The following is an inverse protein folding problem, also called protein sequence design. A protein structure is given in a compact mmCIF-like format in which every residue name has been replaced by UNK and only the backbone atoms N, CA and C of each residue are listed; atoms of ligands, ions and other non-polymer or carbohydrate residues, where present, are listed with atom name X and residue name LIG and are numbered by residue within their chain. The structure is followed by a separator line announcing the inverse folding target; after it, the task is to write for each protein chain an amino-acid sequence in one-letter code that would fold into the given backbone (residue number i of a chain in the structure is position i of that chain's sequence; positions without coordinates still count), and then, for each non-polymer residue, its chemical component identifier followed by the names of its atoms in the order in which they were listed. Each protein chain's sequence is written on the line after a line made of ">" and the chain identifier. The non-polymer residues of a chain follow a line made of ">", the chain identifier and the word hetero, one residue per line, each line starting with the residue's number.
data_IF_951203061987
#
_entry.id   IF_951203061987
#
_cell.length_a   1.000
_cell.length_b   1.000
_cell.length_c   1.000
_cell.angle_alpha   90.00
_cell.angle_beta   90.00
_cell.angle_gamma   90.00
#
_symmetry.space_group_name_H-M   'P 1'
#
loop_
_entity.id
_entity.type
_entity.pdbx_description
1 polymer ?
#
# COMPACT_ATOMS: atom_id res chain seq x y z
N UNK A 1 -24.50 6.97 -44.28
CA UNK A 1 -25.00 7.20 -42.86
C UNK A 1 -23.70 6.27 -42.44
N UNK A 2 -22.73 7.30 -41.66
CA UNK A 2 -22.00 6.55 -40.87
C UNK A 2 -21.39 7.94 -40.08
N UNK A 3 -22.52 8.47 -38.70
CA UNK A 3 -22.30 9.23 -37.69
C UNK A 3 -23.27 8.46 -36.11
N UNK A 4 -21.76 8.00 -35.61
CA UNK A 4 -22.35 7.75 -34.12
C UNK A 4 -22.18 9.03 -33.13
N UNK A 5 -23.33 9.52 -32.41
CA UNK A 5 -23.80 10.49 -31.70
C UNK A 5 -23.25 10.19 -30.26
N UNK A 6 -22.09 10.40 -29.66
CA UNK A 6 -21.15 10.41 -28.48
C UNK A 6 -21.79 12.33 -27.80
N UNK A 7 -22.22 12.07 -26.21
CA UNK A 7 -23.02 13.09 -26.03
C UNK A 7 -23.47 14.27 -26.59
N UNK A 8 -24.06 13.80 -27.58
CA UNK A 8 -25.12 14.57 -28.47
C UNK A 8 -24.50 15.47 -29.48
N UNK A 9 -23.01 15.35 -29.90
CA UNK A 9 -22.16 15.61 -31.19
C UNK A 9 -22.22 14.83 -32.10
N UNK A 10 -22.21 14.80 -33.52
CA UNK A 10 -22.16 14.06 -34.15
C UNK A 10 -19.98 13.65 -34.74
N UNK A 11 -19.68 12.56 -34.14
CA UNK A 11 -18.44 11.98 -34.33
C UNK A 11 -18.25 11.49 -35.43
N UNK A 12 -17.48 11.54 -36.71
CA UNK A 12 -16.86 10.88 -37.65
C UNK A 12 -15.77 9.73 -36.86
N UNK A 13 -16.45 8.36 -37.58
CA UNK A 13 -15.64 7.24 -36.90
C UNK A 13 -14.33 7.23 -37.35
N UNK A 14 -13.58 7.74 -38.31
CA UNK A 14 -12.30 7.86 -38.62
C UNK A 14 -11.21 8.61 -37.03
N UNK A 15 -12.22 9.63 -36.70
CA UNK A 15 -12.06 10.56 -35.55
C UNK A 15 -11.92 9.79 -34.53
N UNK A 16 -13.69 9.08 -34.42
CA UNK A 16 -13.59 8.37 -33.04
C UNK A 16 -12.67 7.20 -32.83
N UNK A 17 -11.60 7.18 -33.84
CA UNK A 17 -10.70 5.40 -33.45
C UNK A 17 -9.40 6.28 -33.16
N UNK A 18 -8.83 7.77 -33.82
CA UNK A 18 -7.77 8.16 -33.59
C UNK A 18 -7.84 9.01 -32.38
N UNK A 19 -9.27 9.31 -31.59
CA UNK A 19 -9.61 9.85 -30.35
C UNK A 19 -9.45 9.06 -29.36
N UNK A 20 -10.23 7.87 -29.46
CA UNK A 20 -10.04 6.48 -28.56
C UNK A 20 -8.41 5.86 -28.12
N UNK A 21 -7.98 6.32 -29.13
CA UNK A 21 -6.19 6.02 -29.47
C UNK A 21 -4.97 6.71 -28.37
N UNK A 22 -6.12 8.08 -27.81
CA UNK A 22 -5.17 9.35 -27.44
C UNK A 22 -5.17 8.36 -25.95
N UNK A 23 -4.11 8.64 -24.95
CA UNK A 23 -3.90 9.07 -23.09
C UNK A 23 -4.94 8.75 -22.80
N UNK A 24 -5.41 10.02 -22.58
CA UNK A 24 -6.86 10.55 -21.92
C UNK A 24 -7.82 9.93 -21.90
N UNK A 25 -8.35 9.85 -22.63
CA UNK A 25 -9.65 8.58 -23.47
C UNK A 25 -9.27 7.19 -22.94
N UNK A 26 -8.33 6.83 -23.15
CA UNK A 26 -8.19 5.35 -22.82
C UNK A 26 -7.69 5.19 -21.39
N UNK A 27 -7.16 6.45 -19.90
CA UNK A 27 -7.41 6.71 -18.95
C UNK A 27 -8.70 6.60 -18.16
N UNK A 28 -9.68 7.69 -19.02
CA UNK A 28 -10.99 7.81 -18.35
C UNK A 28 -11.97 6.72 -18.90
N UNK A 29 -11.69 5.34 -19.68
CA UNK A 29 -12.32 4.26 -20.09
C UNK A 29 -11.90 3.35 -18.96
N UNK A 30 -10.31 3.22 -18.77
CA UNK A 30 -10.12 2.14 -17.55
C UNK A 30 -10.40 2.56 -16.34
N UNK A 31 -10.37 4.09 -16.27
CA UNK A 31 -11.37 4.25 -14.83
C UNK A 31 -12.77 3.77 -14.37
N UNK A 32 -13.32 4.02 -15.57
CA UNK A 32 -14.83 3.77 -15.76
C UNK A 32 -14.91 2.35 -15.42
N UNK A 33 -14.35 1.64 -16.28
CA UNK A 33 -14.47 0.46 -16.05
C UNK A 33 -13.76 -0.13 -14.78
N UNK A 34 -12.78 0.12 -14.26
CA UNK A 34 -12.51 -0.66 -12.86
C UNK A 34 -13.66 0.24 -11.86
N UNK A 35 -14.61 1.69 -11.67
CA UNK A 35 -15.44 1.96 -11.10
C UNK A 35 -16.75 0.43 -10.88
N UNK A 36 -17.03 0.52 -12.31
CA UNK A 36 -17.79 -0.90 -12.82
C UNK A 36 -17.38 -2.24 -11.76
N UNK A 37 -16.42 -2.54 -12.20
CA UNK A 37 -15.90 -3.64 -11.07
C UNK A 37 -15.71 -3.71 -9.94
N UNK A 38 -15.17 -2.70 -9.74
CA UNK A 38 -15.72 -2.58 -7.96
C UNK A 38 -16.40 -2.53 -7.62
N UNK A 39 -17.84 -1.09 -8.22
CA UNK A 39 -19.19 -1.87 -7.92
C UNK A 39 -19.75 -2.62 -7.88
N UNK A 40 -19.43 -3.75 -8.98
CA UNK A 40 -19.65 -5.17 -9.35
C UNK A 40 -19.83 -6.44 -8.08
N UNK A 41 -17.94 -6.09 -8.40
CA UNK A 41 -17.06 -7.32 -6.95
C UNK A 41 -17.63 -6.95 -5.50
N UNK A 42 -17.97 -5.63 -4.96
CA UNK A 42 -19.00 -5.45 -3.88
C UNK A 42 -20.12 -6.05 -3.81
N UNK A 43 -20.43 -5.68 -4.95
CA UNK A 43 -22.47 -6.06 -5.07
C UNK A 43 -22.60 -7.56 -4.90
N UNK A 44 -21.84 -8.37 -5.65
CA UNK A 44 -21.71 -9.58 -5.51
C UNK A 44 -21.14 -10.36 -4.36
N UNK A 45 -20.05 -9.54 -3.58
CA UNK A 45 -19.59 -10.07 -2.26
C UNK A 45 -21.51 -10.07 -1.23
N UNK A 46 -21.60 -9.32 -0.99
CA UNK A 46 -22.96 -8.94 -0.55
C UNK A 46 -24.24 -9.60 -1.28
N UNK A 47 -24.25 -10.51 -2.46
CA UNK A 47 -25.21 -11.27 -2.63
C UNK A 47 -24.80 -12.92 -1.53
N UNK A 48 -23.65 -13.01 -1.53
CA UNK A 48 -23.85 -14.63 -1.15
C UNK A 48 -24.61 -14.70 0.03
N UNK A 49 -24.70 -16.33 0.54
CA UNK A 49 -25.66 -16.70 1.41
C UNK A 49 -24.98 -16.24 2.61
N UNK A 50 -25.52 -15.67 3.24
CA UNK A 50 -25.08 -14.47 4.43
C UNK A 50 -24.61 -15.50 5.65
N UNK A 51 -26.19 -16.84 5.64
CA UNK A 51 -26.04 -17.55 7.12
C UNK A 51 -25.23 -18.64 6.90
N UNK A 52 -24.38 -18.98 5.96
CA UNK A 52 -23.67 -19.86 5.66
C UNK A 52 -21.78 -19.20 6.05
N UNK A 53 -21.89 -17.84 5.52
CA UNK A 53 -20.71 -17.49 5.70
C UNK A 53 -20.56 -16.37 6.90
N UNK A 54 -21.10 -16.80 7.60
CA UNK A 54 -21.32 -16.39 9.64
C UNK A 54 -21.31 -17.44 9.68
N UNK A 55 -21.54 -18.30 9.68
CA UNK A 55 -21.69 -19.81 10.09
C UNK A 55 -20.07 -20.15 10.39
N UNK A 56 -19.65 -20.27 9.00
CA UNK A 56 -18.24 -20.38 8.89
C UNK A 56 -17.37 -19.61 9.68
N UNK A 57 -17.77 -18.28 9.66
CA UNK A 57 -16.93 -17.53 10.42
C UNK A 57 -16.74 -17.59 11.59
N UNK A 58 -17.51 -17.86 12.51
CA UNK A 58 -18.30 -18.34 13.51
C UNK A 58 -17.00 -19.57 13.88
N UNK A 59 -17.26 -20.25 12.85
CA UNK A 59 -16.29 -21.68 13.29
C UNK A 59 -14.86 -21.75 13.24
N UNK A 60 -14.67 -20.02 12.53
CA UNK A 60 -13.15 -19.78 12.18
C UNK A 60 -12.44 -19.17 13.66
N UNK A 61 -13.35 -19.00 14.85
CA UNK A 61 -13.03 -18.68 16.20
C UNK A 61 -11.92 -19.62 16.80
N UNK A 62 -12.28 -21.05 16.44
CA UNK A 62 -11.60 -22.42 16.82
C UNK A 62 -10.48 -22.59 15.94
N UNK A 63 -10.03 -21.84 15.01
CA UNK A 63 -8.75 -22.02 14.24
C UNK A 63 -7.24 -22.01 15.11
N UNK A 64 -6.21 -22.48 15.17
CA UNK A 64 -4.96 -22.26 15.32
C UNK A 64 -4.85 -20.97 14.54
N UNK A 65 -4.94 -20.22 13.82
CA UNK A 65 -4.84 -19.30 13.45
C UNK A 65 -5.07 -18.17 13.99
N UNK A 66 -5.98 -18.62 14.55
CA UNK A 66 -6.92 -16.89 15.43
C UNK A 66 -6.42 -17.54 16.99
N UNK A 67 -5.82 -18.68 17.28
CA UNK A 67 -5.81 -18.67 18.78
C UNK A 67 -4.72 -18.89 18.90
N UNK A 68 -3.39 -19.09 18.59
CA UNK A 68 -2.04 -18.77 18.66
C UNK A 68 -0.76 -18.06 18.23
N UNK A 69 -1.73 -17.05 17.22
CA UNK A 69 -0.78 -15.99 16.32
C UNK A 69 -1.31 -14.32 16.99
N UNK A 70 -2.25 -14.07 17.34
CA UNK A 70 -3.25 -13.15 17.96
C UNK A 70 -3.09 -12.44 19.33
N UNK A 71 -1.86 -12.19 19.13
CA UNK A 71 -1.42 -11.32 20.49
C UNK A 71 -1.05 -9.49 19.92
N UNK A 72 -2.50 -8.89 19.90
CA UNK A 72 -2.55 -7.47 19.55
C UNK A 72 -1.89 -7.03 20.81
N UNK A 73 -1.12 -6.10 20.98
CA UNK A 73 -0.74 -5.34 21.91
C UNK A 73 -1.65 -3.70 21.37
N UNK A 74 -2.64 -3.51 21.50
CA UNK A 74 -3.13 -2.02 21.64
C UNK A 74 -2.48 -1.27 22.02
N UNK A 75 -1.37 -1.18 22.79
CA UNK A 75 -1.07 0.03 23.73
C UNK A 75 0.55 0.68 23.54
N UNK A 76 0.19 1.82 22.36
CA UNK A 76 1.24 2.53 22.73
C UNK A 76 1.40 3.57 23.81
N UNK A 77 2.69 3.46 24.56
CA UNK A 77 2.88 4.09 25.46
C UNK A 77 1.77 4.03 26.85
N UNK A 78 1.55 2.67 27.07
CA UNK A 78 0.44 2.39 27.97
C UNK A 78 -1.36 2.71 27.25
N UNK A 79 -1.32 3.73 26.46
CA UNK A 79 -2.52 3.91 25.84
C UNK A 79 -3.09 2.74 25.17
N UNK A 80 -4.56 2.47 24.69
CA UNK A 80 -5.35 1.72 24.22
C UNK A 80 -5.18 2.62 22.56
N UNK A 81 -4.69 1.94 21.52
CA UNK A 81 -5.28 2.69 20.03
C UNK A 81 -5.83 1.88 19.31
N UNK A 82 -6.91 3.02 19.20
CA UNK A 82 -8.20 2.57 18.41
C UNK A 82 -7.90 2.13 16.84
N UNK A 83 -8.73 1.33 16.46
CA UNK A 83 -8.94 0.20 14.86
C UNK A 83 -7.87 -0.34 14.02
N UNK A 84 -8.58 -1.72 14.66
CA UNK A 84 -7.82 -3.07 14.12
C UNK A 84 -8.31 -3.63 12.53
N UNK A 85 -7.73 -2.61 11.26
CA UNK A 85 -8.21 -3.14 10.32
C UNK A 85 -7.92 -4.51 9.55
N UNK A 86 -7.41 -5.57 11.22
CA UNK A 86 -6.99 -6.84 10.62
C UNK A 86 -8.22 -7.65 11.14
N UNK A 87 -8.96 -7.47 11.73
CA UNK A 87 -9.79 -8.16 12.28
C UNK A 87 -11.26 -8.50 11.53
N UNK A 88 -11.37 -7.10 10.80
CA UNK A 88 -12.54 -6.90 9.46
C UNK A 88 -12.83 -8.55 8.72
N UNK A 89 -12.19 -9.21 8.13
CA UNK A 89 -12.84 -10.14 7.67
C UNK A 89 -13.91 -11.32 8.63
N UNK A 90 -13.48 -11.63 9.81
CA UNK A 90 -14.96 -12.11 10.35
C UNK A 90 -16.03 -10.76 10.80
N UNK A 91 -15.63 -9.65 11.20
CA UNK A 91 -16.08 -8.79 11.41
C UNK A 91 -17.71 -8.97 10.42
N UNK A 92 -16.92 -7.97 9.64
CA UNK A 92 -17.50 -7.74 7.75
C UNK A 92 -18.48 -8.90 7.43
N UNK A 93 -18.10 -10.64 8.04
CA UNK A 93 -18.60 -11.61 7.45
C UNK A 93 -19.88 -11.64 8.36
N UNK A 94 -19.83 -10.80 9.06
CA UNK A 94 -20.90 -11.15 10.54
C UNK A 94 -21.53 -9.29 10.80
N UNK A 95 -21.61 -8.50 9.72
CA UNK A 95 -22.18 -7.21 9.74
C UNK A 95 -23.68 -7.95 9.18
N UNK A 96 -24.42 -6.35 9.92
CA UNK A 96 -25.58 -6.60 9.72
C UNK A 96 -26.16 -6.20 8.43
N UNK A 97 -27.12 -6.74 7.61
CA UNK A 97 -27.55 -6.56 6.51
C UNK A 97 -28.40 -5.22 6.51
N UNK A 98 -28.23 -4.12 5.60
CA UNK A 98 -28.80 -2.85 5.67
C UNK A 98 -30.25 -3.04 4.66
N UNK A 99 -30.35 -4.16 4.54
CA UNK A 99 -31.90 -4.32 3.79
C UNK A 99 -31.87 -4.62 1.99
N UNK A 100 -30.48 -4.21 1.64
CA UNK A 100 -29.97 -4.03 0.28
C UNK A 100 -28.48 -4.38 -0.13
N UNK A 101 -28.00 -5.30 -0.88
CA UNK A 101 -26.55 -5.40 -1.03
C UNK A 101 -26.13 -4.03 -1.54
N UNK A 102 -26.57 -3.39 -1.73
CA UNK A 102 -25.77 -2.05 -2.64
C UNK A 102 -25.83 -0.84 -0.96
N UNK A 103 -26.74 -0.67 -0.01
CA UNK A 103 -26.36 -0.02 0.62
C UNK A 103 -25.33 -0.97 2.35
N UNK A 104 -25.53 -2.33 2.22
CA UNK A 104 -24.69 -3.27 2.65
C UNK A 104 -22.85 -2.92 2.37
N UNK A 105 -23.16 -2.66 0.79
CA UNK A 105 -21.73 -2.48 0.25
C UNK A 105 -21.49 -0.94 1.08
N UNK A 106 -22.01 -0.28 1.47
CA UNK A 106 -21.51 1.42 1.61
C UNK A 106 -21.55 2.03 2.83
N UNK A 107 -22.26 1.06 3.71
CA UNK A 107 -22.37 1.48 5.55
C UNK A 107 -22.15 -0.43 5.99
N UNK A 108 -20.53 -0.83 6.78
CA UNK A 108 -20.60 -1.43 7.40
C UNK A 108 -20.77 -1.17 9.22
N UNK A 109 -22.16 -1.78 9.65
CA UNK A 109 -22.30 -1.71 11.10
C UNK A 109 -21.19 -2.61 11.68
N UNK A 110 -20.35 -2.94 12.79
CA UNK A 110 -19.43 -3.80 13.49
C UNK A 110 -19.84 -3.58 14.73
N UNK A 111 -19.78 -4.67 15.71
CA UNK A 111 -20.07 -5.17 16.66
C UNK A 111 -18.51 -4.71 17.76
N UNK A 112 -17.60 -4.21 17.72
CA UNK A 112 -16.59 -4.31 18.26
C UNK A 112 -16.39 -4.97 19.53
N UNK A 113 -16.24 -6.41 19.78
CA UNK A 113 -16.17 -7.08 21.29
C UNK A 113 -14.99 -6.56 21.96
N UNK A 114 -14.43 -5.57 22.80
CA UNK A 114 -13.62 -5.38 23.92
C UNK A 114 -12.94 -6.57 24.81
N UNK A 115 -12.10 -6.54 25.22
CA UNK A 115 -11.21 -7.35 25.82
C UNK A 115 -11.71 -7.61 27.19
N UNK A 116 -12.52 -6.85 27.44
CA UNK A 116 -13.56 -6.70 28.75
C UNK A 116 -15.23 -6.89 28.90
N UNK A 117 -15.24 -7.82 27.80
CA UNK A 117 -16.58 -7.87 27.17
C UNK A 117 -17.43 -7.29 26.94
N UNK A 118 -17.55 -5.73 26.69
CA UNK A 118 -17.77 -4.73 26.04
C UNK A 118 -18.14 -4.71 24.64
N UNK A 119 -19.46 -5.02 24.06
CA UNK A 119 -19.66 -4.33 22.50
C UNK A 119 -19.35 -2.66 22.45
N UNK A 120 -18.57 -2.80 21.36
CA UNK A 120 -18.86 -1.14 21.12
C UNK A 120 -19.52 -1.23 19.66
N UNK A 121 -20.66 -0.39 19.00
CA UNK A 121 -21.25 -0.64 18.24
C UNK A 121 -20.79 0.71 17.21
N UNK A 122 -19.74 0.40 15.83
CA UNK A 122 -19.31 1.16 15.16
C UNK A 122 -20.20 1.02 13.51
N UNK A 123 -20.31 2.21 13.47
CA UNK A 123 -20.70 2.46 11.48
C UNK A 123 -19.44 2.57 10.73
N UNK A 124 -19.02 2.45 10.12
CA UNK A 124 -18.11 2.92 8.85
C UNK A 124 -18.97 2.54 7.48
N UNK A 125 -18.81 3.42 7.16
CA UNK A 125 -19.06 3.97 5.78
C UNK A 125 -18.22 4.08 4.56
N UNK A 126 -18.20 3.77 2.93
CA UNK A 126 -17.61 3.98 2.42
C UNK A 126 -16.61 2.34 2.18
N UNK A 127 -17.21 1.39 3.23
CA UNK A 127 -16.90 0.02 3.16
C UNK A 127 -16.73 -1.03 2.50
N UNK A 128 -16.75 -0.33 0.77
CA UNK A 128 -16.57 -1.22 -0.59
C UNK A 128 -15.58 -2.07 -0.80
N UNK A 129 -14.63 -2.71 -0.31
CA UNK A 129 -13.39 -2.93 -0.09
C UNK A 129 -12.81 -4.35 -1.00
N UNK A 130 -12.34 -4.42 -2.03
CA UNK A 130 -12.13 -5.07 -3.38
C UNK A 130 -11.91 -6.68 -2.58
N UNK A 131 -11.22 -6.79 -1.50
CA UNK A 131 -10.91 -8.02 -0.89
C UNK A 131 -12.44 -8.63 -0.67
N UNK A 132 -13.00 -8.08 -0.64
CA UNK A 132 -14.64 -8.63 0.55
C UNK A 132 -14.96 -9.84 -0.35
N UNK A 133 -15.17 -9.63 -1.32
CA UNK A 133 -15.42 -10.54 -2.51
C UNK A 133 -14.51 -12.22 -2.23
N UNK A 134 -12.82 -11.81 -2.62
CA UNK A 134 -12.21 -12.91 -2.57
C UNK A 134 -12.40 -13.72 -1.08
N UNK A 135 -12.44 -12.74 -0.03
CA UNK A 135 -13.00 -13.27 1.49
C UNK A 135 -14.27 -14.05 1.94
N UNK A 136 -15.42 -13.20 1.19
CA UNK A 136 -16.53 -14.05 1.34
C UNK A 136 -16.45 -15.10 0.65
N UNK A 137 -16.31 -15.45 -0.43
CA UNK A 137 -16.16 -16.63 -1.14
C UNK A 137 -15.33 -17.52 -0.25
N UNK A 138 -14.08 -17.38 -0.03
CA UNK A 138 -13.39 -18.20 0.97
C UNK A 138 -14.28 -18.66 2.01
N UNK A 139 -14.71 -17.78 2.97
CA UNK A 139 -15.60 -18.06 3.68
C UNK A 139 -16.62 -18.97 3.68
N UNK A 140 -17.37 -18.75 2.49
CA UNK A 140 -18.39 -19.44 1.92
C UNK A 140 -18.21 -21.00 1.79
N UNK A 141 -16.68 -21.13 1.40
CA UNK A 141 -16.59 -22.65 0.74
C UNK A 141 -15.88 -23.53 2.49
N UNK A 142 -15.19 -22.78 3.21
CA UNK A 142 -14.85 -23.27 4.58
C UNK A 142 -14.05 -22.12 5.25
N UNK A 143 -14.82 -21.28 5.65
CA UNK A 143 -13.70 -20.50 6.62
C UNK A 143 -12.63 -19.68 6.25
N UNK A 144 -11.56 -19.33 7.88
CA UNK A 144 -10.25 -18.68 7.28
C UNK A 144 -9.10 -19.55 7.45
N UNK A 145 -9.73 -20.27 7.36
CA UNK A 145 -8.32 -21.59 6.58
C UNK A 145 -8.42 -21.87 5.06
N UNK A 146 -9.54 -21.34 4.04
CA UNK A 146 -9.58 -21.30 3.12
C UNK A 146 -8.62 -19.72 2.71
N UNK A 147 -9.39 -19.09 3.39
CA UNK A 147 -8.94 -17.17 3.19
C UNK A 147 -7.26 -17.25 3.05
N UNK A 148 -6.84 -18.12 3.73
CA UNK A 148 -5.19 -17.78 4.05
C UNK A 148 -4.93 -18.26 2.52
N UNK A 149 -5.28 -19.45 1.36
CA UNK A 149 -4.73 -19.91 0.17
C UNK A 149 -4.84 -18.78 -0.42
N UNK A 150 -5.58 -18.21 -0.64
CA UNK A 150 -5.65 -17.11 -1.93
C UNK A 150 -4.43 -16.17 -1.46
N UNK A 151 -3.94 -15.92 -0.49
CA UNK A 151 -3.35 -14.77 0.14
C UNK A 151 -1.49 -15.36 0.38
N UNK A 152 -1.56 -16.34 0.94
CA UNK A 152 -0.26 -17.42 0.39
C UNK A 152 -0.11 -17.77 -1.36
N UNK A 153 -0.82 -17.99 -2.07
CA UNK A 153 -0.61 -18.19 -3.96
C UNK A 153 -0.49 -16.49 -4.40
N UNK A 154 -1.07 -15.67 -3.57
CA UNK A 154 -0.70 -14.15 -3.99
C UNK A 154 0.88 -13.98 -3.99
N UNK A 155 1.12 -14.11 -2.27
CA UNK A 155 2.38 -13.78 -2.18
C UNK A 155 3.67 -14.46 -2.68
N UNK A 156 3.21 -15.76 -3.17
CA UNK A 156 4.19 -16.56 -3.96
C UNK A 156 4.11 -16.17 -5.65
N UNK A 157 3.33 -15.95 -5.57
CA UNK A 157 3.43 -15.12 -7.02
C UNK A 157 3.87 -13.64 -7.58
N UNK A 158 3.85 -13.00 -6.48
CA UNK A 158 4.08 -11.81 -6.74
C UNK A 158 5.37 -11.66 -6.05
N UNK A 159 5.75 -12.77 -4.98
CA UNK A 159 7.34 -13.01 -4.96
C UNK A 159 8.53 -13.22 -6.34
N UNK A 160 7.44 -14.15 -7.33
CA UNK A 160 8.31 -14.90 -8.03
C UNK A 160 8.07 -13.59 -9.43
N UNK A 161 7.12 -12.75 -9.38
CA UNK A 161 7.00 -12.03 -10.70
C UNK A 161 7.99 -10.53 -9.79
N UNK A 162 8.32 -10.45 -8.58
CA UNK A 162 9.14 -9.26 -8.58
C UNK A 162 10.51 -9.92 -8.61
N UNK A 163 11.02 -11.54 -8.24
CA UNK A 163 12.10 -11.75 -8.51
C UNK A 163 12.44 -11.81 -10.03
N UNK A 164 11.92 -12.35 -11.08
CA UNK A 164 11.81 -12.12 -12.28
C UNK A 164 11.97 -10.41 -12.93
N UNK A 165 11.33 -9.54 -12.57
CA UNK A 165 11.46 -9.01 -12.94
C UNK A 165 12.94 -7.57 -11.85
N UNK A 166 13.11 -7.62 -11.26
CA UNK A 166 14.57 -7.73 -10.37
C UNK A 166 15.74 -8.00 -11.20
N UNK A 167 15.89 -9.22 -11.30
CA UNK A 167 16.35 -10.20 -12.18
C UNK A 167 17.37 -9.63 -13.54
N UNK A 168 16.40 -8.47 -14.08
CA UNK A 168 16.97 -7.62 -15.23
C UNK A 168 18.31 -6.39 -14.57
N UNK A 169 17.66 -6.77 -13.68
CA UNK A 169 18.61 -4.98 -12.86
C UNK A 169 19.80 -6.01 -12.16
N UNK A 170 19.68 -6.91 -11.37
CA UNK A 170 20.29 -7.17 -10.01
C UNK A 170 20.86 -8.85 -10.47
N UNK A 171 22.03 -9.15 -9.57
CA UNK A 171 22.70 -10.58 -9.11
C UNK A 171 21.62 -11.65 -8.48
N UNK A 172 21.32 -12.63 -8.35
CA UNK A 172 21.10 -13.77 -7.33
C UNK A 172 21.31 -13.22 -6.19
N UNK A 173 21.55 -13.22 -5.66
CA UNK A 173 22.00 -13.13 -3.70
C UNK A 173 21.23 -11.51 -3.43
N UNK A 174 21.75 -10.25 -4.73
CA UNK A 174 21.11 -9.55 -4.25
C UNK A 174 19.35 -9.12 -4.40
N UNK A 175 18.70 -9.48 -5.46
CA UNK A 175 17.10 -10.09 -5.20
C UNK A 175 16.80 -10.70 -4.46
N UNK A 176 17.51 -11.83 -3.99
CA UNK A 176 17.24 -12.61 -2.40
C UNK A 176 17.10 -11.68 -1.79
N UNK A 177 18.34 -11.04 -1.22
CA UNK A 177 18.15 -10.12 -0.10
C UNK A 177 17.31 -8.95 -0.66
N UNK A 178 16.68 -8.51 -1.62
CA UNK A 178 15.62 -7.68 -1.27
C UNK A 178 14.44 -8.03 -0.88
N UNK A 179 13.57 -9.08 -1.75
CA UNK A 179 12.70 -9.90 -1.69
C UNK A 179 12.71 -10.19 0.47
N UNK A 180 13.64 -11.26 0.92
CA UNK A 180 13.39 -11.54 1.84
C UNK A 180 13.52 -10.46 3.11
N UNK A 181 14.25 -9.11 3.03
CA UNK A 181 13.97 -8.16 4.07
C UNK A 181 12.59 -7.34 3.20
N UNK A 182 11.92 -7.51 2.35
CA UNK A 182 10.40 -7.00 1.86
C UNK A 182 9.90 -8.40 2.36
N UNK A 183 9.62 -9.38 2.32
CA UNK A 183 9.22 -10.49 2.53
C UNK A 183 8.74 -10.41 4.46
N UNK A 184 9.94 -10.38 5.52
CA UNK A 184 10.06 -10.78 6.69
C UNK A 184 9.29 -9.13 7.28
N UNK A 185 9.33 -8.21 6.59
CA UNK A 185 8.85 -6.45 7.47
C UNK A 185 7.54 -6.49 6.92
N UNK A 186 6.95 -7.71 6.33
CA UNK A 186 5.35 -7.84 5.92
C UNK A 186 4.57 -8.76 7.61
N UNK A 187 4.99 -8.93 7.81
CA UNK A 187 4.86 -9.66 9.58
C UNK A 187 4.40 -10.79 8.66
N UNK A 188 4.18 -11.48 7.77
CA UNK A 188 3.37 -12.80 7.26
C UNK A 188 3.74 -14.12 8.27
N UNK A 189 5.18 -13.82 8.46
CA UNK A 189 5.18 -15.08 9.60
C UNK A 189 5.22 -14.89 10.79
N UNK A 190 4.59 -13.67 11.33
CA UNK A 190 4.42 -13.50 12.39
C UNK A 190 2.80 -13.61 12.74
N UNK A 191 2.58 -12.40 12.36
CA UNK A 191 1.15 -11.86 12.25
C UNK A 191 0.59 -11.91 11.10
N UNK A 192 0.33 -13.31 10.08
CA UNK A 192 -0.55 -13.80 9.30
C UNK A 192 -1.92 -13.05 8.89
N UNK A 193 -2.48 -13.48 9.86
CA UNK A 193 -4.18 -12.78 10.13
C UNK A 193 -4.35 -11.92 10.28
N UNK A 194 -3.87 -10.87 11.12
CA UNK A 194 -3.57 -9.81 11.87
C UNK A 194 -2.66 -8.93 10.24
N UNK A 195 -2.23 -9.35 9.13
CA UNK A 195 -1.71 -8.87 8.44
C UNK A 195 -2.72 -8.58 7.04
N UNK A 196 -3.65 -9.54 6.90
CA UNK A 196 -4.08 -10.14 6.16
C UNK A 196 -4.67 -9.64 4.85
N UNK A 197 -5.31 -8.59 5.24
CA UNK A 197 -5.55 -7.52 3.76
C UNK A 197 -4.67 -7.04 3.33
N UNK A 198 -3.75 -6.55 4.10
CA UNK A 198 -2.70 -5.95 3.80
C UNK A 198 -1.66 -6.63 2.89
N UNK A 199 -1.92 -8.15 2.99
CA UNK A 199 -1.40 -8.76 2.19
C UNK A 199 -1.56 -9.02 0.81
N UNK A 200 -2.89 -8.90 0.85
CA UNK A 200 -3.67 -9.21 -0.20
C UNK A 200 -3.44 -8.34 -1.17
N UNK A 201 -3.51 -6.20 -0.59
CA UNK A 201 -3.29 -5.75 -1.45
C UNK A 201 -1.89 -5.22 -1.77
N UNK A 202 -0.70 -5.57 -0.72
CA UNK A 202 0.21 -5.79 -1.35
C UNK A 202 0.78 -6.35 -2.33
N UNK A 203 0.72 -7.37 -1.84
CA UNK A 203 1.13 -8.80 -3.32
C UNK A 203 0.60 -8.52 -4.71
N UNK A 204 -0.71 -8.34 -4.34
CA UNK A 204 -1.63 -7.24 -5.83
C UNK A 204 -0.85 -6.08 -6.40
N UNK A 205 -0.71 -5.47 -5.53
CA UNK A 205 0.22 -4.37 -5.95
C UNK A 205 1.68 -4.44 -6.74
N UNK A 206 2.07 -5.49 -5.88
CA UNK A 206 3.66 -6.14 -6.15
C UNK A 206 3.82 -7.08 -7.93
N UNK A 207 2.66 -7.92 -7.78
CA UNK A 207 2.57 -8.17 -9.17
C UNK A 207 2.38 -7.52 -10.60
N UNK A 208 1.49 -6.33 -10.32
CA UNK A 208 1.06 -5.33 -11.21
C UNK A 208 2.51 -4.44 -11.22
N UNK A 209 3.63 -4.30 -10.08
CA UNK A 209 4.42 -3.34 -9.95
C UNK A 209 5.32 -4.39 -11.37
N UNK A 210 5.45 -5.84 -10.88
CA UNK A 210 6.72 -6.64 -11.44
C UNK A 210 5.94 -6.61 -13.08
N UNK A 211 4.86 -6.85 -13.04
CA UNK A 211 4.27 -7.08 -14.58
C UNK A 211 4.65 -5.83 -15.46
N UNK A 212 4.36 -4.32 -14.58
CA UNK A 212 4.49 -3.40 -15.82
C UNK A 212 6.19 -2.72 -16.02
N UNK A 213 7.59 -3.72 -14.87
CA UNK A 213 8.61 -3.28 -14.85
C UNK A 213 9.03 -4.20 -16.50
N UNK A 214 8.37 -5.20 -16.44
CA UNK A 214 8.46 -6.16 -16.91
C UNK A 214 7.98 -5.68 -18.55
N UNK A 215 6.72 -5.41 -18.81
CA UNK A 215 5.84 -4.91 -19.88
C UNK A 215 6.49 -3.57 -20.40
N UNK A 216 7.41 -2.43 -19.24
CA UNK A 216 7.73 -1.24 -19.94
C UNK A 216 9.31 -1.65 -20.40
N UNK A 217 9.89 -2.75 -20.23
CA UNK A 217 11.29 -2.80 -20.28
C UNK A 217 11.07 -3.30 -22.24
N UNK A 218 9.78 -3.58 -22.75
CA UNK A 218 9.32 -4.44 -23.83
C UNK A 218 8.60 -2.92 -24.95
N UNK A 219 8.77 -2.01 -24.19
CA UNK A 219 8.43 -1.11 -25.07
C UNK A 219 9.31 -0.31 -26.40
N UNK A 220 8.73 -0.20 -27.95
CA UNK A 220 9.59 -0.19 -28.82
C UNK A 220 10.21 1.37 -28.84
N UNK A 221 9.61 2.33 -28.05
CA UNK A 221 10.02 3.69 -28.33
C UNK A 221 9.25 4.66 -27.27
N UNK A 222 9.94 5.63 -26.98
CA UNK A 222 10.05 6.21 -25.33
C UNK A 222 8.55 6.94 -25.15
N UNK A 223 7.63 7.10 -26.55
CA UNK A 223 6.35 7.73 -26.41
C UNK A 223 5.70 6.32 -25.70
N UNK A 224 5.55 5.01 -26.39
CA UNK A 224 4.98 4.05 -26.06
C UNK A 224 5.19 3.72 -24.45
N UNK A 225 6.55 4.00 -24.28
CA UNK A 225 6.92 3.41 -22.65
C UNK A 225 6.23 4.33 -21.47
N UNK A 226 5.90 6.02 -22.15
CA UNK A 226 5.20 6.84 -21.46
C UNK A 226 4.25 6.54 -21.36
N UNK A 227 2.85 6.41 -21.94
CA UNK A 227 1.69 6.21 -22.27
C UNK A 227 1.61 4.32 -21.34
N UNK A 228 2.69 3.15 -21.51
CA UNK A 228 2.01 2.47 -20.77
C UNK A 228 2.48 2.56 -19.20
N UNK A 229 3.39 3.57 -18.60
CA UNK A 229 4.38 3.36 -17.85
C UNK A 229 2.56 4.25 -16.74
N UNK A 230 1.82 5.30 -17.57
CA UNK A 230 0.83 6.15 -16.88
C UNK A 230 -0.39 5.36 -16.42
N UNK A 231 -0.64 4.30 -17.66
CA UNK A 231 -1.73 3.29 -17.03
C UNK A 231 -1.46 2.18 -16.52
N UNK A 232 -0.30 1.65 -16.43
CA UNK A 232 -0.04 0.88 -15.41
C UNK A 232 0.02 1.57 -13.93
N UNK A 233 0.71 2.54 -13.61
CA UNK A 233 0.24 3.58 -12.62
C UNK A 233 -0.93 3.87 -12.27
N UNK A 234 -2.01 4.31 -13.03
CA UNK A 234 -3.42 4.64 -12.78
C UNK A 234 -3.75 3.29 -12.21
N UNK A 235 -3.47 2.31 -12.96
CA UNK A 235 -4.36 0.57 -13.23
C UNK A 235 -3.75 0.36 -11.38
N UNK A 236 -2.56 0.46 -10.98
CA UNK A 236 -1.95 -0.01 -9.89
C UNK A 236 -2.58 0.79 -8.75
N UNK A 237 -2.36 2.21 -8.73
CA UNK A 237 -3.03 3.26 -7.35
C UNK A 237 -4.37 2.59 -7.16
N UNK A 238 -5.20 2.25 -7.93
CA UNK A 238 -6.80 2.65 -8.40
C UNK A 238 -6.99 1.08 -7.55
N UNK A 239 -6.25 0.09 -8.51
CA UNK A 239 -6.77 -1.14 -7.41
C UNK A 239 -6.19 -1.82 -6.14
N UNK A 240 -5.05 -0.80 -6.31
CA UNK A 240 -4.07 -0.74 -4.43
C UNK A 240 -5.01 0.14 -3.74
N UNK A 241 -6.19 1.06 -3.85
CA UNK A 241 -7.18 2.06 -3.04
C UNK A 241 -7.82 1.19 -3.12
N UNK A 242 -8.35 0.17 -3.97
CA UNK A 242 -10.03 -0.61 -3.82
C UNK A 242 -9.69 -1.96 -2.88
N UNK A 243 -8.70 -2.49 -2.95
CA UNK A 243 -8.37 -3.55 -2.10
C UNK A 243 -7.96 -3.08 -0.05
N UNK A 244 -6.76 -1.72 -0.64
CA UNK A 244 -5.92 -1.63 0.62
C UNK A 244 -7.01 -0.27 1.27
N UNK A 245 -6.75 -0.74 2.87
CA UNK A 245 -7.65 -0.36 3.98
C UNK A 245 -6.73 1.32 3.83
N UNK A 246 -6.41 1.79 2.93
CA UNK A 246 -5.16 2.89 3.50
C UNK A 246 -3.63 2.67 4.65
N UNK A 247 -3.57 1.33 4.40
CA UNK A 247 -2.36 1.14 5.86
C UNK A 247 -1.34 1.40 5.42
N UNK A 248 -0.74 1.34 3.95
CA UNK A 248 1.16 1.46 3.58
C UNK A 248 0.71 2.50 2.52
N UNK A 249 0.08 3.36 2.00
CA UNK A 249 0.02 3.72 0.85
C UNK A 249 1.17 4.70 0.31
N UNK A 250 1.63 4.91 1.60
CA UNK A 250 3.53 5.50 1.04
C UNK A 250 4.51 4.59 0.89
N UNK A 251 4.79 3.98 1.36
CA UNK A 251 5.72 2.64 0.98
C UNK A 251 5.25 1.96 -0.42
N UNK A 252 3.88 1.68 -0.69
CA UNK A 252 3.47 0.89 -2.07
C UNK A 252 3.79 2.12 -2.92
N UNK A 253 3.24 3.17 -3.22
CA UNK A 253 3.94 4.34 -3.77
C UNK A 253 5.42 4.58 -4.18
N UNK A 254 6.07 4.15 -3.21
CA UNK A 254 7.58 4.32 -3.24
C UNK A 254 7.93 3.34 -4.17
N UNK A 255 7.34 1.89 -3.77
CA UNK A 255 8.18 0.31 -4.35
C UNK A 255 7.55 0.97 -5.96
N UNK A 256 6.42 1.29 -6.15
CA UNK A 256 6.00 1.37 -7.45
C UNK A 256 6.66 2.37 -7.97
N UNK A 257 7.22 3.46 -7.81
CA UNK A 257 8.13 4.30 -8.39
C UNK A 257 9.68 3.72 -8.48
N UNK A 258 10.07 3.19 -7.32
CA UNK A 258 11.30 2.29 -7.40
C UNK A 258 11.05 0.78 -8.84
N UNK A 259 9.84 0.11 -8.99
CA UNK A 259 9.78 -1.01 -9.78
C UNK A 259 9.86 -0.07 -11.62
N UNK A 260 9.17 1.25 -11.49
CA UNK A 260 9.19 2.60 -12.59
C UNK A 260 10.89 2.51 -13.24
N UNK A 261 11.55 3.07 -12.04
CA UNK A 261 13.33 3.06 -12.03
C UNK A 261 13.99 1.86 -12.94
N UNK A 262 13.22 0.41 -12.30
CA UNK A 262 13.92 -0.49 -12.85
C UNK A 262 13.35 -1.12 -14.08
N UNK A 263 12.47 -0.90 -14.38
CA UNK A 263 12.01 -0.58 -16.10
C UNK A 263 12.86 -0.02 -17.09
N UNK A 264 13.62 0.86 -16.62
CA UNK A 264 14.57 1.86 -17.13
C UNK A 264 15.79 1.20 -17.69
N UNK A 265 16.45 1.38 -18.98
CA UNK A 265 17.63 1.00 -19.30
C UNK A 265 18.58 1.39 -18.37
N UNK A 266 19.67 0.41 -18.50
CA UNK A 266 20.89 0.92 -17.41
C UNK A 266 21.53 2.15 -18.16
N UNK A 267 22.58 2.88 -17.62
CA UNK A 267 23.24 3.96 -17.74
C UNK A 267 22.14 5.49 -18.68
N UNK A 268 20.54 5.77 -18.21
CA UNK A 268 19.85 6.39 -18.84
C UNK A 268 20.59 7.74 -17.60
N UNK A 269 20.12 8.91 -18.71
CA UNK A 269 20.37 10.13 -17.92
C UNK A 269 19.40 10.46 -16.71
N UNK A 270 20.03 10.70 -15.65
CA UNK A 270 19.40 11.34 -14.69
C UNK A 270 17.65 12.05 -14.10
N UNK A 271 18.01 13.19 -15.11
CA UNK A 271 16.79 14.02 -16.20
C UNK A 271 15.78 12.99 -16.40
N UNK A 272 15.72 12.11 -17.07
CA UNK A 272 14.64 11.07 -17.47
C UNK A 272 14.27 9.82 -16.48
N UNK A 273 15.07 9.01 -15.29
CA UNK A 273 15.05 8.65 -14.65
C UNK A 273 13.74 9.47 -13.32
N UNK A 274 14.21 10.73 -13.23
CA UNK A 274 13.32 11.43 -12.06
C UNK A 274 11.49 11.86 -12.75
N UNK A 275 11.86 12.38 -14.02
CA UNK A 275 10.48 12.60 -14.94
C UNK A 275 9.85 10.92 -14.85
N UNK A 276 10.34 9.88 -15.08
CA UNK A 276 9.71 8.97 -15.01
C UNK A 276 9.28 8.50 -13.63
N UNK A 277 10.05 8.34 -12.45
CA UNK A 277 9.80 8.44 -11.12
C UNK A 277 8.45 9.23 -11.04
N UNK A 278 8.58 10.76 -11.24
CA UNK A 278 7.53 11.32 -11.07
C UNK A 278 5.84 11.36 -11.95
N UNK A 279 6.20 10.82 -13.26
CA UNK A 279 5.24 10.43 -14.13
C UNK A 279 4.42 9.15 -13.26
N UNK A 280 5.14 8.05 -12.53
CA UNK A 280 4.92 6.97 -12.02
C UNK A 280 3.59 7.47 -10.25
N UNK A 281 4.68 8.32 -10.10
CA UNK A 281 4.16 9.21 -8.54
C UNK A 281 2.51 9.53 -8.89
N UNK A 282 2.59 10.25 -9.97
CA UNK A 282 1.79 11.36 -10.57
C UNK A 282 0.39 10.49 -10.93
N UNK A 283 0.77 9.69 -11.31
CA UNK A 283 -0.32 8.31 -11.85
C UNK A 283 -0.49 7.75 -11.00
N UNK A 284 -0.15 6.96 -10.04
CA UNK A 284 -0.49 6.00 -9.04
C UNK A 284 -1.43 6.89 -8.05
N UNK A 285 -0.57 8.00 -7.98
CA UNK A 285 -1.35 9.00 -6.31
C UNK A 285 -2.46 9.54 -6.82
N UNK A 286 -2.98 10.51 -7.94
CA UNK A 286 -3.80 10.48 -8.16
C UNK A 286 -5.21 9.30 -8.70
N UNK A 287 -4.60 8.33 -9.33
CA UNK A 287 -6.03 7.21 -9.32
C UNK A 287 -5.91 6.66 -7.91
N UNK A 288 -4.84 6.77 -7.13
CA UNK A 288 -5.53 6.35 -5.29
C UNK A 288 -6.51 7.23 -4.53
N UNK A 289 -6.12 8.57 -5.07
CA UNK A 289 -6.81 9.65 -4.84
C UNK A 289 -8.33 10.08 -4.90
N UNK A 290 -8.58 9.12 -6.25
CA UNK A 290 -9.54 9.53 -7.28
C UNK A 290 -10.35 8.39 -6.56
N UNK A 291 -10.04 6.93 -6.32
CA UNK A 291 -10.74 6.13 -6.34
C UNK A 291 -11.22 6.15 -4.54
N UNK A 292 -10.16 6.20 -3.82
CA UNK A 292 -10.73 6.82 -2.68
C UNK A 292 -11.83 7.52 -2.05
N UNK A 293 -11.74 8.95 -2.73
CA UNK A 293 -12.91 10.07 -3.00
C UNK A 293 -13.77 9.36 -3.65
N UNK A 294 -14.43 8.34 -5.19
CA UNK A 294 -15.16 7.54 -5.58
C UNK A 294 -15.74 6.91 -4.31
N UNK A 295 -14.96 6.12 -3.58
CA UNK A 295 -16.16 4.93 -2.50
C UNK A 295 -16.58 6.10 -1.48
N UNK A 296 -16.49 7.73 -1.25
CA UNK A 296 -17.53 8.82 -0.58
C UNK A 296 -18.51 9.31 -1.34
N UNK A 297 -18.56 9.14 -2.60
CA UNK A 297 -19.05 9.98 -3.28
C UNK A 297 -20.45 8.48 -3.53
N UNK A 298 -20.13 7.36 -3.80
CA UNK A 298 -21.07 6.23 -3.85
C UNK A 298 -21.58 5.96 -3.01
N UNK A 299 -20.76 6.31 -1.68
CA UNK A 299 -21.42 6.06 -0.45
C UNK A 299 -22.72 7.20 -0.32
N UNK A 300 -22.58 8.37 -0.81
CA UNK A 300 -23.90 9.56 -0.43
C UNK A 300 -24.66 9.04 -1.71
N UNK A 301 -24.35 8.77 -3.01
CA UNK A 301 -25.30 8.88 -3.37
C UNK A 301 -26.72 7.41 -3.00
N UNK A 302 -26.13 6.75 -2.11
CA UNK A 302 -26.54 5.61 -1.61
C UNK A 302 -27.64 5.80 0.04
N UNK A 303 -26.75 6.50 0.38
CA UNK A 303 -27.32 6.82 1.91
C UNK A 303 -27.58 8.30 2.06
N UNK A 304 -27.53 9.38 1.10
CA UNK A 304 -27.45 10.32 1.08
C UNK A 304 -26.39 11.37 1.34
N UNK A 305 -26.27 12.65 1.20
CA UNK A 305 -25.28 13.42 0.79
C UNK A 305 -24.87 13.83 2.26
N UNK A 306 -26.06 14.49 2.81
CA UNK A 306 -26.03 15.88 4.38
C UNK A 306 -25.65 14.43 5.38
N UNK A 307 -25.51 12.53 5.21
CA UNK A 307 -25.71 11.87 6.08
C UNK A 307 -23.94 11.38 6.03
N UNK A 308 -23.32 11.40 4.36
CA UNK A 308 -21.72 11.38 4.57
C UNK A 308 -21.26 12.60 4.66
N UNK A 309 -21.57 13.91 4.38
CA UNK A 309 -20.94 15.11 4.89
C UNK A 309 -20.70 14.94 6.43
N UNK A 310 -21.61 14.80 6.95
CA UNK A 310 -22.19 15.02 8.66
C UNK A 310 -21.06 14.15 9.10
N UNK A 311 -20.83 12.52 8.50
CA UNK A 311 -20.12 11.62 9.00
C UNK A 311 -18.75 11.96 8.76
N UNK A 312 -18.17 12.52 7.38
CA UNK A 312 -16.69 12.92 7.19
C UNK A 312 -16.41 14.18 7.63
N UNK A 313 -17.54 14.80 8.41
CA UNK A 313 -16.96 16.47 8.72
C UNK A 313 -16.72 16.05 10.50
N UNK A 314 -17.54 14.99 10.88
CA UNK A 314 -17.68 14.51 12.14
C UNK A 314 -16.26 14.28 12.60
N UNK A 315 -15.74 12.70 11.87
CA UNK A 315 -14.28 12.02 11.84
C UNK A 315 -13.34 13.16 11.54
N UNK A 316 -13.52 13.72 10.67
CA UNK A 316 -12.14 15.01 10.85
C UNK A 316 -12.22 15.61 11.45
N UNK A 317 -13.50 16.45 12.72
CA UNK A 317 -13.03 16.86 13.58
C UNK A 317 -12.98 16.04 14.56
N UNK A 318 -13.35 14.64 15.14
CA UNK A 318 -12.65 13.43 16.16
C UNK A 318 -11.06 13.78 15.71
N UNK A 319 -10.42 13.54 14.87
CA UNK A 319 -9.29 13.28 14.46
C UNK A 319 -8.27 14.47 14.40
N UNK A 320 -8.94 15.82 14.58
CA UNK A 320 -8.69 16.83 14.70
C UNK A 320 -8.55 17.29 16.52
N UNK A 321 -7.38 17.41 16.76
CA UNK A 321 -7.04 18.29 18.42
C UNK A 321 -8.43 19.22 18.74
N UNK A 322 -9.39 18.79 17.98
CA UNK A 322 -10.72 19.52 18.67
C UNK A 322 -12.07 18.48 19.01
N UNK A 323 -12.12 17.17 18.45
CA UNK A 323 -12.94 16.71 18.98
C UNK A 323 -13.50 16.91 20.34
N UNK A 324 -14.61 16.70 20.66
CA UNK A 324 -15.16 16.98 21.94
C UNK A 324 -15.64 15.18 22.50
N UNK A 325 -15.14 14.46 21.83
CA UNK A 325 -16.14 12.67 21.95
C UNK A 325 -15.45 12.35 23.07
N UNK A 326 -16.09 11.99 24.15
CA UNK A 326 -15.72 11.17 25.52
C UNK A 326 -15.35 9.80 25.13
N UNK A 327 -16.08 9.39 23.99
CA UNK A 327 -16.58 7.88 24.02
C UNK A 327 -15.03 6.85 23.49
N UNK A 328 -13.97 7.43 22.84
CA UNK A 328 -12.68 7.28 22.71
C UNK A 328 -11.82 7.15 23.00
N UNK A 329 -11.04 6.51 23.49
CA UNK A 329 -9.63 6.59 24.59
C UNK A 329 -8.67 7.56 23.87
N UNK A 330 -8.45 8.53 24.59
CA UNK A 330 -8.04 9.82 24.14
C UNK A 330 -6.65 9.53 24.68
N UNK A 331 -5.62 9.60 23.12
CA UNK A 331 -4.35 9.42 23.56
C UNK A 331 -4.07 9.93 24.88
N UNK A 332 -3.15 9.88 25.71
CA UNK A 332 -1.94 10.39 26.71
C UNK A 332 -1.51 11.49 26.22
N UNK A 333 -2.39 12.68 25.52
CA UNK A 333 -1.80 13.63 24.76
C UNK A 333 -0.86 14.12 25.50
N UNK A 334 -0.98 14.66 27.24
CA UNK A 334 -0.07 15.34 28.12
C UNK A 334 1.71 14.63 27.80
N UNK A 335 1.35 13.10 28.11
CA UNK A 335 2.56 12.37 27.96
C UNK A 335 3.31 12.40 26.68
N UNK A 336 2.34 12.38 25.90
CA UNK A 336 2.85 12.28 24.36
C UNK A 336 4.14 13.40 24.25
N UNK A 337 2.83 14.92 24.13
CA UNK A 337 3.16 15.85 24.20
C UNK A 337 4.75 16.76 25.03
N UNK A 338 5.05 15.53 26.54
CA UNK A 338 6.26 15.55 26.77
C UNK A 338 7.37 15.29 26.51
N UNK A 339 7.01 13.93 25.39
CA UNK A 339 8.21 13.54 24.30
C UNK A 339 8.04 14.68 23.59
N UNK A 340 6.92 15.26 22.78
CA UNK A 340 7.24 16.33 21.71
C UNK A 340 8.55 17.70 22.30
N UNK A 341 7.86 18.07 23.11
CA UNK A 341 9.02 19.07 23.72
C UNK A 341 9.97 19.24 23.83
N UNK A 342 10.94 18.01 23.37
CA UNK A 342 12.67 17.60 22.87
C UNK A 342 12.49 17.63 21.75
N UNK A 343 11.34 17.36 20.44
CA UNK A 343 11.53 17.02 19.24
C UNK A 343 10.49 17.58 18.45
N UNK A 344 10.34 17.95 16.93
CA UNK A 344 9.12 18.24 16.77
C UNK A 344 8.23 17.09 16.27
N UNK A 345 7.14 17.62 15.75
CA UNK A 345 6.39 16.51 15.76
C UNK A 345 6.67 15.45 14.70
N UNK A 346 7.39 16.16 13.25
CA UNK A 346 7.42 15.02 12.29
C UNK A 346 8.67 14.27 12.52
N UNK A 347 9.44 14.86 13.41
CA UNK A 347 10.74 14.06 13.85
C UNK A 347 10.34 12.99 15.10
N UNK A 348 9.51 13.34 15.72
CA UNK A 348 8.67 12.31 16.51
C UNK A 348 7.86 11.07 15.59
N UNK A 349 7.07 11.40 14.67
CA UNK A 349 6.45 10.49 13.97
C UNK A 349 8.22 9.57 12.81
N UNK A 350 8.77 10.20 13.05
CA UNK A 350 9.87 9.54 12.06
C UNK A 350 10.19 8.08 12.95
N UNK A 351 11.06 9.14 14.42
CA UNK A 351 11.95 8.23 15.10
C UNK A 351 10.96 7.39 15.71
N UNK A 352 9.37 7.74 16.08
CA UNK A 352 9.14 6.79 17.17
C UNK A 352 8.40 5.74 16.19
N UNK A 353 8.02 5.86 15.02
CA UNK A 353 7.63 4.62 13.99
C UNK A 353 8.75 3.72 14.08
N UNK A 354 10.09 4.34 13.47
CA UNK A 354 11.30 3.96 13.46
C UNK A 354 11.70 2.87 14.39
N UNK A 355 12.03 3.53 15.54
CA UNK A 355 12.02 3.05 16.76
C UNK A 355 11.11 2.17 17.35
N UNK A 356 9.74 2.19 16.72
CA UNK A 356 8.90 0.94 17.53
C UNK A 356 9.10 -0.28 16.46
N UNK A 357 9.25 0.13 14.93
CA UNK A 357 9.85 -1.15 14.02
C UNK A 357 10.76 -2.03 14.08
N UNK A 358 12.18 -1.30 15.18
CA UNK A 358 13.07 -2.13 15.50
C UNK A 358 12.94 -3.26 16.68
N UNK A 359 12.04 -2.56 17.13
CA UNK A 359 12.22 -2.93 18.94
C UNK A 359 10.78 -4.31 18.91
N UNK A 360 10.02 -3.63 18.06
CA UNK A 360 8.77 -5.08 17.38
C UNK A 360 9.43 -6.11 16.60
N UNK A 361 9.91 -5.86 15.35
CA UNK A 361 10.43 -6.60 14.60
C UNK A 361 12.05 -7.17 14.58
N UNK A 362 12.68 -8.74 15.04
CA UNK A 362 14.01 -8.57 14.93
C UNK A 362 14.56 -8.12 13.42
N UNK A 363 14.06 -8.96 12.63
CA UNK A 363 13.79 -8.31 11.13
C UNK A 363 14.35 -6.87 10.71
N UNK A 364 13.72 -6.17 11.43
CA UNK A 364 13.54 -4.80 10.97
C UNK A 364 15.26 -4.40 11.76
N UNK A 365 15.03 -4.82 12.99
CA UNK A 365 16.58 -4.37 13.39
C UNK A 365 17.74 -4.84 12.45
N UNK A 366 17.63 -6.09 12.29
CA UNK A 366 18.77 -6.66 11.50
C UNK A 366 18.74 -5.87 10.24
N UNK A 367 17.73 -5.84 9.34
CA UNK A 367 17.68 -5.40 8.73
C UNK A 367 18.53 -3.86 8.26
N UNK A 368 18.06 -2.97 9.42
CA UNK A 368 18.58 -1.89 10.24
C UNK A 368 19.72 -1.72 9.58
N UNK A 369 20.19 -2.23 10.90
CA UNK A 369 21.82 -2.68 11.16
C UNK A 369 22.79 -3.14 10.15
N UNK A 370 22.21 -4.06 8.85
CA UNK A 370 22.76 -4.61 7.49
C UNK A 370 22.95 -3.14 7.10
N UNK A 371 21.59 -2.44 6.44
CA UNK A 371 21.58 -1.54 5.50
C UNK A 371 22.36 -0.49 6.32
N UNK A 372 22.83 0.03 7.59
CA UNK A 372 23.81 0.71 8.22
C UNK A 372 25.01 0.46 8.04
N UNK A 373 25.16 -0.88 7.84
CA UNK A 373 27.04 -1.18 7.28
C UNK A 373 27.61 -1.02 6.44
N UNK A 374 26.16 -1.42 5.25
CA UNK A 374 26.75 -1.10 3.99
C UNK A 374 26.79 0.46 3.35
N UNK A 375 26.00 1.26 4.29
CA UNK A 375 26.08 2.78 4.15
C UNK A 375 27.39 3.14 4.42
N UNK A 376 28.12 2.66 5.57
CA UNK A 376 28.97 3.15 6.45
C UNK A 376 30.41 2.98 5.54
N UNK A 377 29.74 1.60 5.01
CA UNK A 377 31.09 1.19 4.22
C UNK A 377 31.12 1.67 2.42
N UNK A 378 29.69 2.56 1.88
CA UNK A 378 29.58 2.95 0.72
C UNK A 378 30.43 4.52 1.22
N UNK A 379 30.14 5.20 2.37
CA UNK A 379 31.06 6.18 2.72
C UNK A 379 32.35 6.03 3.07
N UNK A 380 32.96 5.06 3.42
CA UNK A 380 34.36 4.89 3.55
C UNK A 380 34.89 4.78 2.66
N UNK A 381 34.63 3.85 1.80
CA UNK A 381 34.93 3.71 0.46
C UNK A 381 34.57 4.29 -0.79
N UNK A 382 33.86 5.50 -0.39
CA UNK A 382 33.65 7.29 -1.14
C UNK A 382 35.12 8.10 -0.91
N UNK A 383 35.45 8.32 0.34
CA UNK A 383 35.83 8.92 1.27
C UNK A 383 37.39 8.40 0.41
N UNK A 384 38.05 7.01 1.08
CA UNK A 384 38.76 6.57 0.27
C UNK A 384 39.41 6.75 -1.09
N UNK A 385 38.35 6.61 -1.97
CA UNK A 385 38.91 7.19 -3.18
C UNK A 385 39.37 8.11 -4.06
N UNK A 386 40.83 8.22 -4.44
CA UNK A 386 41.55 9.35 -4.70
C UNK A 386 40.86 10.06 -6.27
N UNK A 387 41.56 10.51 -6.57
CA UNK A 387 41.08 11.71 -7.96
C UNK A 387 40.52 10.89 -9.00
N UNK A 388 39.37 10.37 -8.81
CA UNK A 388 38.57 9.53 -10.29
C UNK A 388 37.41 9.74 -9.72
N UNK A 389 36.99 11.15 -9.82
CA UNK A 389 35.70 12.02 -8.96
C UNK A 389 35.05 12.03 -10.31
N UNK A 390 34.97 11.40 -11.37
CA UNK A 390 34.06 11.42 -12.81
C UNK A 390 33.09 10.19 -12.73
N UNK A 391 33.72 8.82 -13.01
CA UNK A 391 32.89 7.59 -12.80
C UNK A 391 32.41 7.62 -11.41
N UNK A 392 32.83 7.65 -10.29
CA UNK A 392 32.76 7.52 -8.70
C UNK A 392 31.44 8.35 -8.54
N UNK A 393 31.08 9.56 -8.96
CA UNK A 393 30.07 10.28 -8.93
C UNK A 393 28.88 10.02 -9.54
N UNK A 394 29.37 9.17 -10.46
CA UNK A 394 28.11 8.82 -11.62
C UNK A 394 27.69 7.58 -10.69
N UNK A 395 28.36 6.53 -10.37
CA UNK A 395 28.25 5.52 -9.06
C UNK A 395 27.10 5.60 -8.39
N UNK A 396 27.75 6.24 -7.38
CA UNK A 396 26.90 7.35 -6.07
C UNK A 396 25.34 8.04 -6.84
N UNK A 397 25.56 8.92 -7.67
CA UNK A 397 24.72 9.63 -8.34
C UNK A 397 23.36 8.23 -8.78
N UNK A 398 23.48 7.22 -9.47
CA UNK A 398 23.15 6.02 -9.65
C UNK A 398 22.42 5.53 -8.67
N UNK A 399 22.96 5.44 -7.14
CA UNK A 399 22.53 4.77 -5.98
C UNK A 399 21.43 5.15 -5.46
N UNK A 400 21.74 6.83 -5.59
CA UNK A 400 20.84 7.87 -4.90
C UNK A 400 19.72 7.85 -6.02
N UNK A 401 19.51 7.56 -6.98
CA UNK A 401 18.03 7.77 -7.90
C UNK A 401 17.57 6.39 -7.32
N UNK A 402 18.57 5.19 -7.44
CA UNK A 402 17.68 4.01 -6.98
C UNK A 402 17.02 4.52 -5.47
N UNK A 403 17.50 5.20 -4.45
CA UNK A 403 16.47 5.59 -3.20
C UNK A 403 15.98 6.73 -3.40
N UNK A 404 15.68 7.63 -4.32
CA UNK A 404 15.11 8.60 -4.36
C UNK A 404 13.32 7.95 -4.36
N UNK A 405 12.66 7.38 -4.80
CA UNK A 405 11.29 7.05 -4.07
C UNK A 405 10.84 6.97 -2.70
N UNK A 406 11.82 7.22 -1.65
CA UNK A 406 11.54 6.87 -0.09
C UNK A 406 11.50 8.52 0.48
N UNK A 407 11.94 8.97 -0.41
CA UNK A 407 11.06 10.70 -0.26
C UNK A 407 9.74 10.65 -0.39
N UNK A 408 8.97 9.93 -0.66
CA UNK A 408 7.67 9.46 -0.60
C UNK A 408 7.25 9.37 0.54
N UNK A 409 8.05 8.39 1.07
CA UNK A 409 8.04 7.89 3.21
C UNK A 409 7.80 8.62 3.79
N UNK A 410 9.49 9.39 3.60
CA UNK A 410 9.54 10.54 4.61
C UNK A 410 8.88 11.79 4.43
N UNK A 411 7.89 12.35 3.30
CA UNK A 411 7.07 13.03 3.09
C UNK A 411 5.90 12.56 3.51
N UNK A 412 5.32 11.60 3.92
CA UNK A 412 4.04 11.52 4.17
C UNK A 412 3.99 10.96 5.82
N UNK A 413 5.51 11.10 6.22
CA UNK A 413 5.39 11.03 7.83
C UNK A 413 5.86 12.35 8.33
N UNK A 414 6.16 13.59 7.08
CA UNK A 414 6.10 15.10 7.78
C UNK A 414 4.78 15.69 7.05
N UNK A 415 3.55 15.13 6.59
CA UNK A 415 2.60 15.94 5.81
C UNK A 415 1.35 14.97 6.55
N UNK A 416 1.54 13.81 6.80
CA UNK A 416 0.83 13.02 7.71
C UNK A 416 1.08 12.42 9.09
N UNK A 417 2.11 13.31 9.51
CA UNK A 417 2.17 12.79 10.65
C UNK A 417 1.39 12.54 12.06
N UNK A 418 0.60 13.07 12.58
CA UNK A 418 -0.78 12.75 13.50
C UNK A 418 -1.20 11.51 12.98
N UNK A 419 -1.47 11.17 11.76
CA UNK A 419 -1.85 10.17 11.13
C UNK A 419 -1.14 8.65 11.36
N UNK A 420 -0.05 9.15 11.09
CA UNK A 420 1.32 8.25 11.27
C UNK A 420 1.61 7.76 12.61
N UNK A 421 1.28 8.89 13.68
CA UNK A 421 1.77 8.45 15.26
C UNK A 421 0.26 7.62 15.75
N UNK A 422 -1.15 7.99 15.05
CA UNK A 422 -1.71 7.28 16.12
C UNK A 422 -1.55 5.83 15.45
N UNK A 423 -1.19 5.73 14.35
CA UNK A 423 -1.27 3.94 13.57
C UNK A 423 0.11 3.47 14.00
N UNK A 424 1.12 4.23 14.73
CA UNK A 424 2.66 3.58 15.18
C UNK A 424 2.58 2.15 15.03
N UNK A 425 2.02 1.44 15.79
CA UNK A 425 1.52 -0.39 15.78
C UNK A 425 1.76 -0.97 14.36
N UNK A 426 0.52 -0.09 13.72
CA UNK A 426 -0.49 -0.85 12.52
C UNK A 426 0.66 -0.40 11.13
N UNK A 427 1.17 0.77 11.28
CA UNK A 427 2.09 0.81 10.04
C UNK A 427 2.87 1.42 10.14
N UNK A 428 3.84 1.56 10.92
CA UNK A 428 5.58 1.93 11.65
C UNK A 428 6.12 0.69 10.56
N UNK A 429 6.44 -0.27 11.24
CA UNK A 429 7.31 -1.75 11.12
C UNK A 429 6.87 -1.39 9.11
N UNK A 430 5.97 -1.47 8.63
CA UNK A 430 5.55 -1.90 7.39
C UNK A 430 5.71 -0.87 6.67
N UNK A 431 6.33 0.12 6.73
CA UNK A 431 6.84 1.21 5.88
C UNK A 431 8.59 1.27 5.83
N UNK A 432 8.92 1.14 7.05
CA UNK A 432 10.70 0.98 7.21
C UNK A 432 11.01 -0.89 6.46
N UNK A 433 10.35 -1.92 6.34
CA UNK A 433 10.36 -2.40 5.51
C UNK A 433 10.91 -2.42 3.74
N UNK A 434 10.40 -1.40 3.50
CA UNK A 434 10.35 -1.13 1.61
C UNK A 434 11.53 -0.15 1.59
N UNK A 435 11.84 0.79 2.95
CA UNK A 435 12.98 1.70 3.12
C UNK A 435 14.18 0.40 2.97
N UNK A 436 14.51 -0.29 4.26
CA UNK A 436 15.58 -1.05 3.94
C UNK A 436 15.75 -1.76 2.92
N UNK A 437 14.99 -2.56 1.97
CA UNK A 437 14.61 -3.15 1.03
C UNK A 437 15.48 -2.46 -0.14
N UNK A 438 14.82 -0.96 -0.32
CA UNK A 438 15.14 -0.66 -1.27
C UNK A 438 16.98 0.14 -0.86
N UNK A 439 17.36 0.68 0.33
CA UNK A 439 18.53 1.14 0.51
C UNK A 439 19.52 0.08 0.45
N UNK A 440 19.42 -1.29 1.03
CA UNK A 440 20.13 -2.35 0.55
C UNK A 440 20.42 -2.82 -0.45
N UNK A 441 19.74 -2.96 -1.75
CA UNK A 441 19.44 -2.70 -3.53
C UNK A 441 20.78 -1.91 -3.25
N UNK A 442 20.06 -0.59 -3.47
CA UNK A 442 20.96 0.48 -3.71
C UNK A 442 22.55 0.70 -2.86
N UNK A 443 23.22 0.30 -1.71
CA UNK A 443 23.78 0.16 -0.73
C UNK A 443 24.79 -0.77 -1.64
N UNK A 444 24.25 -1.80 -1.72
CA UNK A 444 25.02 -3.06 -2.14
C UNK A 444 25.44 -2.83 -3.94
N UNK A 445 24.69 -1.92 -4.43
CA UNK A 445 25.29 -1.67 -5.62
C UNK A 445 25.85 -0.44 -6.13
N UNK A 446 26.10 0.34 -4.95
CA UNK A 446 27.08 1.40 -5.19
C UNK A 446 28.22 1.17 -4.19
N UNK A 447 27.80 0.03 -3.57
CA UNK A 447 29.39 -0.78 -2.50
C UNK A 447 30.39 -1.59 -4.11
N UNK A 448 29.33 -2.31 -4.28
CA UNK A 448 30.24 -2.59 -6.13
C UNK A 448 30.72 -2.28 -6.86
N UNK A 449 30.33 -1.33 -6.91
CA UNK A 449 30.44 -0.01 -8.34
C UNK A 449 31.76 0.33 -7.67
N UNK A 450 31.95 0.83 -6.28
CA UNK A 450 32.92 1.21 -5.70
C UNK A 450 34.35 0.14 -5.56
N UNK A 451 33.91 -1.10 -5.36
CA UNK A 451 35.00 -1.82 -4.76
C UNK A 451 35.78 -2.84 -6.26
N UNK A 452 35.05 -2.78 -7.66
CA UNK A 452 34.95 -3.96 -8.85
C UNK A 452 36.58 -3.06 -9.31
N UNK A 453 36.78 -2.45 -8.83
CA UNK A 453 38.55 -1.71 -8.96
C UNK A 453 39.96 -2.10 -7.79
N UNK A 454 39.60 -3.03 -7.74
CA UNK A 454 40.80 -3.79 -6.62
C UNK A 454 41.54 -4.86 -8.05
N UNK A 455 41.59 -4.98 -8.64
CA UNK A 455 41.99 -5.79 -10.29
C UNK A 455 42.06 -5.02 -11.07
N UNK A 456 42.92 -4.20 -11.62
CA UNK A 456 43.38 -4.10 -13.28
C UNK A 456 44.90 -3.59 -13.00
#
# INVERSE_FOLDING_TARGET
>A
MDAIFLFGCPVNKTRLASFADSLPVKVMLLFLVFQVAFVLSNTAANCLPRPVVESHAQGSESSALLSDMYVYDHRVAAGPVCFDNNRFIIEVAQQKDQGSPFKTMTVAEIDDVTKAGGITHQQYYRYWHGWQLLTNVCLFIGGIDVVVVPAAALAIAGSACAYVALRKRFSKPLTLGFLTILLFSTNLFFNFIGDLLLCISFFVALIMMSCMSLRLGLAPNARVFTSRLVLWSIATGAVFSFLDFLTIPAAVVALHCFFAFIALPKGVRPKRCVVTMLQALFGFGLSFVFTWAMKWVVAAFVLGWDEVFSNVLGEMGLWSAHGTSSLLPQADWPQILKAFYYMSPQLFAICSTAGYAMVSNVVCLVSFAAVLAIWVAVLVCSIRGGAQGGRRRKVLIQSLLMALPLVVVLGYFVVMHDHAIVHIPVFGCKNWAIVFAILFVSGVSALRGLRSQKDV
#
